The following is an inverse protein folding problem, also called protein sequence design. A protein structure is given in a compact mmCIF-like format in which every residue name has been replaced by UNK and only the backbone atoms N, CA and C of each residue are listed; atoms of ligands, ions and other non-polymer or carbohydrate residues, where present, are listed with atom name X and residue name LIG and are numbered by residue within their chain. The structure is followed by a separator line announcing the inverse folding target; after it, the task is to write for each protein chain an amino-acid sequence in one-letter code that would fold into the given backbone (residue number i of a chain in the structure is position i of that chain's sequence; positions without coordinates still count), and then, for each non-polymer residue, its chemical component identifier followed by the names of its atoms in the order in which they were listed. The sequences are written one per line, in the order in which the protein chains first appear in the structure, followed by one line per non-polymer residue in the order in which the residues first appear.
data_IF_784590385184
#
_entry.id   IF_784590385184
#
_cell.length_a   1.000
_cell.length_b   1.000
_cell.length_c   1.000
_cell.angle_alpha   90.00
_cell.angle_beta   90.00
_cell.angle_gamma   90.00
#
_symmetry.space_group_name_H-M   'P 1'
#
loop_
_entity.id
_entity.type
_entity.pdbx_description
1 polymer ?
#
# COMPACT_ATOMS: atom_id res chain seq x y z
N UNK A 1 17.59 -1.86 -0.19
CA UNK A 1 17.07 -2.70 0.83
C UNK A 1 16.77 -2.09 2.18
N UNK A 2 15.81 -1.51 2.50
CA UNK A 2 15.30 -1.12 3.81
C UNK A 2 15.31 -2.05 4.84
N UNK A 3 16.44 -2.36 5.53
CA UNK A 3 16.20 -3.16 7.08
C UNK A 3 15.16 -2.85 8.03
N UNK A 4 13.74 -3.11 8.07
CA UNK A 4 12.92 -2.84 9.10
C UNK A 4 13.83 -3.44 10.73
N UNK A 5 14.20 -2.10 11.11
CA UNK A 5 14.67 -2.40 12.77
C UNK A 5 13.57 -2.04 13.54
N UNK A 6 13.35 -2.68 14.45
CA UNK A 6 12.77 -1.98 15.57
C UNK A 6 11.67 -3.52 15.87
N UNK A 7 10.85 -3.17 17.62
CA UNK A 7 10.17 -3.69 17.76
C UNK A 7 8.69 -3.54 17.23
N UNK A 8 8.25 -4.74 17.49
CA UNK A 8 6.24 -4.94 16.92
C UNK A 8 5.89 -3.34 16.74
N UNK A 9 5.73 -2.24 17.79
CA UNK A 9 5.44 -1.05 17.79
C UNK A 9 6.05 -0.64 16.70
N UNK A 10 7.55 -0.23 16.62
CA UNK A 10 7.94 0.59 15.53
C UNK A 10 7.58 0.32 14.58
N UNK A 11 7.68 -1.22 13.77
CA UNK A 11 7.50 -1.41 12.71
C UNK A 11 5.95 -0.62 12.60
N UNK A 12 4.66 -1.09 13.01
CA UNK A 12 3.41 -0.53 13.21
C UNK A 12 3.64 0.85 12.79
N UNK A 13 4.36 1.79 13.46
CA UNK A 13 4.42 3.08 13.07
C UNK A 13 5.31 3.53 12.14
N UNK A 14 6.28 2.95 11.58
CA UNK A 14 6.86 2.93 10.47
C UNK A 14 5.82 2.72 9.15
N UNK A 15 5.15 1.17 9.36
CA UNK A 15 4.26 0.91 8.48
C UNK A 15 3.19 1.99 8.16
N UNK A 16 2.81 2.57 9.15
CA UNK A 16 1.38 3.71 9.19
C UNK A 16 1.98 4.85 8.62
N UNK A 17 3.18 5.28 8.66
CA UNK A 17 4.18 6.45 8.62
C UNK A 17 4.02 6.39 6.86
N UNK A 18 4.37 5.55 6.21
CA UNK A 18 4.37 5.18 4.98
C UNK A 18 3.16 4.93 3.84
N UNK A 19 2.19 4.27 4.73
CA UNK A 19 0.85 4.23 4.06
C UNK A 19 -0.35 5.94 4.04
N UNK A 20 0.80 6.50 4.59
CA UNK A 20 0.12 7.63 5.15
C UNK A 20 0.74 8.42 4.16
N UNK A 21 2.04 8.82 3.49
CA UNK A 21 2.40 8.92 2.64
C UNK A 21 2.39 8.50 1.66
N UNK A 22 1.94 7.15 1.01
CA UNK A 22 1.22 6.85 -0.22
C UNK A 22 -0.45 7.62 -0.38
N UNK A 23 -0.71 7.49 0.40
CA UNK A 23 -2.06 7.78 0.53
C UNK A 23 -2.39 9.47 0.13
N UNK A 24 -1.24 10.15 0.68
CA UNK A 24 -1.43 11.79 0.58
C UNK A 24 -0.42 11.83 -0.81
N UNK A 25 0.31 11.44 -0.86
CA UNK A 25 0.21 11.47 -2.33
C UNK A 25 -0.21 11.69 -3.67
N UNK A 26 0.33 12.64 -4.54
CA UNK A 26 -0.31 13.03 -5.54
C UNK A 26 -0.77 11.46 -6.34
N UNK A 27 -2.05 11.25 -6.91
CA UNK A 27 -2.60 10.27 -7.47
C UNK A 27 -4.01 9.25 -7.06
N UNK A 28 -4.74 8.87 -7.78
CA UNK A 28 -5.81 8.14 -7.63
C UNK A 28 -5.72 6.57 -6.66
N UNK A 29 -6.46 5.83 -6.57
CA UNK A 29 -6.68 4.94 -6.28
C UNK A 29 -7.34 4.14 -7.82
N UNK A 30 -6.47 3.18 -8.37
CA UNK A 30 -7.38 2.76 -9.78
C UNK A 30 -7.73 0.97 -9.01
N UNK A 31 -8.96 0.72 -9.98
CA UNK A 31 -9.32 -0.27 -9.73
C UNK A 31 -8.41 -1.22 -10.66
N UNK A 32 -8.24 -2.29 -10.18
CA UNK A 32 -7.27 -3.41 -10.83
C UNK A 32 -8.28 -5.04 -10.51
N UNK A 33 -8.59 -5.58 -11.76
CA UNK A 33 -8.81 -6.79 -12.05
C UNK A 33 -7.91 -7.79 -12.32
N UNK A 34 -7.69 -8.75 -11.20
CA UNK A 34 -6.57 -9.68 -11.67
C UNK A 34 -7.41 -10.66 -12.34
N UNK A 35 -6.66 -11.91 -13.38
CA UNK A 35 -6.98 -12.81 -14.14
C UNK A 35 -8.17 -13.83 -13.45
N UNK A 36 -7.70 -13.71 -11.98
CA UNK A 36 -9.02 -14.46 -10.99
C UNK A 36 -10.36 -13.79 -10.85
N UNK A 37 -10.47 -12.60 -11.54
CA UNK A 37 -12.10 -12.32 -11.18
C UNK A 37 -11.85 -11.15 -10.02
N UNK A 38 -11.29 -11.37 -9.14
CA UNK A 38 -10.97 -10.43 -7.71
C UNK A 38 -10.26 -9.09 -8.37
N UNK A 39 -11.60 -8.27 -7.82
CA UNK A 39 -10.92 -6.49 -8.19
C UNK A 39 -10.21 -6.15 -6.80
N UNK A 40 -9.41 -4.86 -6.89
CA UNK A 40 -8.79 -4.26 -6.00
C UNK A 40 -8.35 -2.74 -6.10
N UNK A 41 -8.20 -2.20 -5.07
CA UNK A 41 -8.06 -0.58 -5.39
C UNK A 41 -6.33 -0.51 -5.16
N UNK A 42 -5.89 0.06 -5.87
CA UNK A 42 -4.32 0.38 -5.78
C UNK A 42 -3.76 1.35 -6.12
N UNK A 43 -3.14 2.05 -5.27
CA UNK A 43 -2.21 3.00 -5.18
C UNK A 43 -1.20 3.26 -5.41
N UNK A 44 -0.26 3.14 -6.46
CA UNK A 44 0.89 3.04 -6.54
C UNK A 44 1.74 4.60 -7.18
N UNK A 45 2.67 4.72 -6.50
CA UNK A 45 3.80 6.17 -6.58
C UNK A 45 4.96 5.68 -7.42
N UNK A 46 5.50 6.50 -7.98
CA UNK A 46 6.35 6.57 -8.91
C UNK A 46 8.19 6.05 -8.50
N UNK A 47 8.20 5.94 -6.95
CA UNK A 47 8.92 5.01 -6.52
C UNK A 47 8.93 3.68 -7.27
N UNK A 48 7.28 3.42 -7.19
CA UNK A 48 7.19 1.95 -7.32
C UNK A 48 6.71 0.85 -6.08
N UNK A 49 6.77 1.90 -4.74
CA UNK A 49 5.92 1.59 -3.64
C UNK A 49 4.44 1.97 -3.74
N UNK A 50 3.52 1.23 -3.47
CA UNK A 50 2.20 1.28 -3.47
C UNK A 50 1.68 0.30 -2.03
N UNK A 51 0.14 0.67 -2.10
CA UNK A 51 -0.58 0.29 -0.87
C UNK A 51 -2.00 -0.33 -2.07
N UNK A 52 -2.54 -1.74 -2.12
CA UNK A 52 -3.58 -2.36 -2.30
C UNK A 52 -4.63 -2.25 -1.00
N UNK A 53 -6.14 -1.44 -1.60
CA UNK A 53 -6.81 -2.05 -0.56
C UNK A 53 -7.90 -3.23 -1.23
N UNK A 54 -8.62 -3.64 -0.46
CA UNK A 54 -10.03 -4.04 -0.41
C UNK A 54 -11.26 -3.64 -1.61
N UNK A 55 -12.65 -4.13 -2.11
CA UNK A 55 -13.34 -2.96 -2.42
C UNK A 55 -14.13 -2.77 -1.01
N UNK A 56 -14.06 -2.55 -0.28
CA UNK A 56 -14.67 -2.21 0.65
C UNK A 56 -13.43 -1.08 1.20
N UNK A 57 -12.33 -0.57 1.01
CA UNK A 57 -11.27 0.31 1.65
C UNK A 57 -10.69 -0.34 2.43
N UNK A 58 -10.50 -1.56 3.05
CA UNK A 58 -9.58 -2.07 4.07
C UNK A 58 -8.33 -2.27 3.60
N UNK A 59 -7.59 -1.87 3.73
CA UNK A 59 -6.23 -2.21 4.00
C UNK A 59 -6.17 -3.48 3.58
N UNK A 60 -5.40 -4.13 2.86
CA UNK A 60 -4.98 -5.28 1.98
C UNK A 60 -3.49 -5.86 2.51
N UNK A 61 -2.79 -4.80 1.57
CA UNK A 61 -1.37 -4.98 1.86
C UNK A 61 -0.62 -3.84 0.94
N UNK A 62 1.03 -3.43 1.49
CA UNK A 62 1.77 -2.97 0.79
C UNK A 62 2.05 -3.39 -0.64
N UNK A 63 2.25 -2.66 -1.84
CA UNK A 63 2.82 -2.74 -2.99
C UNK A 63 4.49 -2.70 -3.04
N UNK A 64 5.23 -3.73 -3.59
CA UNK A 64 6.73 -3.30 -4.11
C UNK A 64 6.92 -4.14 -5.26
N UNK A 65 7.62 -3.21 -6.40
CA UNK A 65 7.60 -3.65 -7.63
C UNK A 65 9.08 -3.69 -7.62
#
# INVERSE_FOLDING_TARGET
MGKVKGGPDQINQTALKHLEEIIDSPGGFIKIKNPKVIEFLEKKLPDGCGVRLNLDGTFKGFIDQ
#
